data_IF_782412485749
#
_entry.id   IF_782412485749
#
_cell.length_a   1.000
_cell.length_b   1.000
_cell.length_c   1.000
_cell.angle_alpha   90.00
_cell.angle_beta   90.00
_cell.angle_gamma   90.00
#
_symmetry.space_group_name_H-M   'P 1'
#
loop_
_entity.id
_entity.type
_entity.pdbx_description
1 polymer ?
#
# COMPACT_ATOMS: atom_id res chain seq x y z
N UNK A 1 15.95 -1.47 14.22
CA UNK A 1 16.43 -3.15 14.41
C UNK A 1 17.58 -3.21 13.26
N UNK A 2 18.78 -4.20 13.80
CA UNK A 2 19.71 -4.86 13.36
C UNK A 2 19.47 -4.69 11.56
N UNK A 3 20.29 -3.90 10.40
CA UNK A 3 20.40 -4.60 8.90
C UNK A 3 20.84 -6.23 8.53
N UNK A 4 20.12 -6.61 7.96
CA UNK A 4 20.10 -7.73 7.07
C UNK A 4 19.93 -7.58 5.56
N UNK A 5 19.72 -9.10 5.34
CA UNK A 5 19.69 -9.34 3.67
C UNK A 5 20.55 -8.98 2.70
N UNK A 6 20.62 -8.66 1.44
CA UNK A 6 21.35 -8.32 0.72
C UNK A 6 22.00 -7.08 1.12
N UNK A 7 22.92 -7.03 0.90
CA UNK A 7 23.56 -5.30 1.20
C UNK A 7 22.98 -4.52 2.22
N UNK A 8 22.80 -5.47 3.17
CA UNK A 8 21.96 -4.14 4.47
C UNK A 8 21.00 -3.65 4.00
N UNK A 9 20.56 -3.74 3.15
CA UNK A 9 19.27 -2.99 2.68
C UNK A 9 18.04 -3.32 3.53
N UNK A 10 18.02 -4.26 4.11
CA UNK A 10 16.82 -4.91 5.06
C UNK A 10 16.87 -4.34 6.69
N UNK A 11 15.62 -4.56 6.82
CA UNK A 11 15.60 -4.72 8.51
C UNK A 11 15.19 -5.90 9.38
N UNK A 12 15.59 -6.19 10.19
CA UNK A 12 14.99 -7.38 11.34
C UNK A 12 13.34 -7.09 11.99
N UNK A 13 12.71 -7.62 11.27
CA UNK A 13 11.22 -7.68 11.98
C UNK A 13 11.24 -8.54 13.60
N UNK A 14 11.89 -10.01 13.50
CA UNK A 14 12.01 -10.83 14.37
C UNK A 14 13.10 -11.61 13.98
N UNK A 15 13.11 -12.79 14.99
CA UNK A 15 14.93 -13.71 15.10
C UNK A 15 15.31 -14.47 13.54
N UNK A 16 14.29 -14.37 12.97
CA UNK A 16 13.98 -15.03 11.66
C UNK A 16 13.40 -14.67 10.55
N UNK A 17 13.13 -13.17 11.07
CA UNK A 17 12.37 -12.21 9.90
C UNK A 17 13.51 -11.08 9.53
N UNK A 18 14.24 -10.83 7.89
CA UNK A 18 14.25 -9.74 7.83
C UNK A 18 13.43 -9.13 6.34
N UNK A 19 12.99 -7.93 6.35
CA UNK A 19 12.23 -7.66 5.33
C UNK A 19 13.18 -6.37 4.81
N UNK A 20 12.79 -5.67 3.77
CA UNK A 20 13.80 -4.75 2.85
C UNK A 20 12.65 -4.28 1.77
N UNK A 21 12.44 -3.19 1.61
CA UNK A 21 11.11 -2.32 1.02
C UNK A 21 11.34 -2.90 -0.04
N UNK A 22 12.47 -2.84 -1.14
CA UNK A 22 12.32 -3.66 -2.67
C UNK A 22 12.11 -5.02 -2.95
N UNK A 23 12.78 -5.92 -2.01
CA UNK A 23 13.19 -7.19 -2.17
C UNK A 23 12.14 -7.95 -1.50
N UNK A 24 10.81 -7.15 -0.89
CA UNK A 24 10.00 -8.47 0.45
C UNK A 24 10.66 -8.74 1.54
N UNK A 25 10.23 -9.62 1.90
CA UNK A 25 10.12 -10.30 3.46
C UNK A 25 10.74 -11.62 2.95
N UNK A 26 12.08 -11.73 4.12
CA UNK A 26 12.29 -13.09 3.91
C UNK A 26 12.32 -14.06 4.79
N UNK A 27 11.86 -15.13 4.93
CA UNK A 27 11.29 -15.71 6.30
C UNK A 27 12.33 -17.12 6.66
N UNK A 28 13.05 -17.25 8.05
CA UNK A 28 13.70 -18.12 7.80
C UNK A 28 14.65 -18.75 6.71
N UNK A 29 14.73 -17.76 5.86
CA UNK A 29 16.21 -18.02 4.60
C UNK A 29 17.34 -17.25 5.38
N UNK A 30 18.20 -17.19 4.88
CA UNK A 30 19.64 -16.92 5.29
C UNK A 30 20.07 -15.55 5.27
N UNK A 31 19.00 -14.62 4.31
CA UNK A 31 18.72 -13.17 4.39
C UNK A 31 18.58 -12.86 5.96
N UNK A 32 17.81 -13.47 6.88
CA UNK A 32 17.64 -13.29 8.16
C UNK A 32 18.01 -14.29 9.13
N UNK A 33 19.59 -14.49 8.83
CA UNK A 33 20.62 -14.99 9.74
C UNK A 33 20.94 -14.59 10.75
N UNK A 34 21.13 -12.95 10.82
CA UNK A 34 21.41 -11.84 10.84
C UNK A 34 20.97 -11.14 12.26
N UNK A 35 19.55 -11.63 11.87
CA UNK A 35 18.20 -11.05 12.86
C UNK A 35 18.30 -12.19 14.22
N UNK A 36 18.87 -12.90 14.00
CA UNK A 36 19.10 -13.28 15.60
C UNK A 36 20.01 -13.17 16.47
N UNK A 37 21.27 -11.98 15.90
CA UNK A 37 21.67 -10.92 16.63
C UNK A 37 21.09 -10.35 17.44
N UNK A 38 19.82 -9.64 17.74
CA UNK A 38 19.00 -8.59 18.03
C UNK A 38 18.82 -9.72 19.43
N UNK A 39 18.79 -10.94 19.95
CA UNK A 39 18.47 -11.83 21.05
C UNK A 39 19.26 -11.48 21.98
N UNK A 40 20.59 -10.75 21.92
CA UNK A 40 21.76 -11.03 22.41
C UNK A 40 21.61 -9.62 22.65
N UNK A 41 21.01 -8.59 22.33
CA UNK A 41 20.69 -7.19 21.93
C UNK A 41 20.27 -6.84 23.61
N UNK A 42 20.84 -5.86 24.05
CA UNK A 42 20.05 -5.88 25.75
C UNK A 42 19.26 -4.29 25.39
N UNK A 43 19.08 -3.82 24.42
CA UNK A 43 18.56 -2.80 23.93
C UNK A 43 17.15 -3.36 23.11
N UNK A 44 15.96 -2.62 23.61
CA UNK A 44 14.93 -3.08 22.71
C UNK A 44 15.13 -2.51 21.47
N UNK A 45 14.46 -2.86 20.32
CA UNK A 45 14.16 -2.38 18.61
C UNK A 45 13.11 -2.74 18.31
N UNK A 46 12.44 -1.68 16.99
CA UNK A 46 11.51 -1.90 16.34
C UNK A 46 11.75 -1.25 15.57
N UNK A 47 11.12 -2.14 14.09
CA UNK A 47 11.17 -1.82 12.61
C UNK A 47 9.70 -1.73 12.38
N UNK A 48 9.99 -0.53 11.14
CA UNK A 48 8.80 -0.39 10.77
C UNK A 48 8.01 0.82 11.60
N UNK A 49 7.27 1.58 10.86
CA UNK A 49 6.72 3.08 11.02
C UNK A 49 5.10 2.73 11.48
N UNK A 50 4.35 2.22 10.80
CA UNK A 50 2.82 2.11 10.85
C UNK A 50 2.73 0.59 11.23
N UNK A 51 1.60 0.69 12.30
CA UNK A 51 1.18 -0.16 12.82
C UNK A 51 0.36 -1.32 12.37
N UNK A 52 -0.04 -2.50 12.35
CA UNK A 52 -0.78 -3.32 12.12
C UNK A 52 -1.59 -4.34 12.52
N UNK A 53 -2.45 -4.81 12.17
CA UNK A 53 -2.88 -6.28 12.91
C UNK A 53 -2.65 -6.20 14.24
N UNK A 54 -2.69 -7.54 15.02
CA UNK A 54 -2.14 -7.67 15.99
C UNK A 54 -0.44 -7.52 16.71
N UNK A 55 -0.10 -6.62 16.54
CA UNK A 55 1.11 -5.95 17.26
C UNK A 55 2.06 -5.85 16.24
N UNK A 56 1.82 -6.04 14.96
CA UNK A 56 2.69 -6.00 13.96
C UNK A 56 2.90 -4.62 13.54
N UNK A 57 3.78 -4.32 11.99
CA UNK A 57 4.52 -3.23 11.35
C UNK A 57 4.36 -3.48 10.66
N UNK A 58 3.87 -2.41 9.86
CA UNK A 58 4.14 -2.23 7.79
C UNK A 58 5.80 -2.47 7.68
N UNK A 59 5.94 -2.79 7.09
CA UNK A 59 6.65 -2.86 5.68
C UNK A 59 6.52 -2.41 4.49
N UNK A 60 7.51 -1.39 3.60
CA UNK A 60 6.87 -0.74 2.89
C UNK A 60 6.67 -1.61 1.87
N UNK A 61 6.92 -3.20 1.32
CA UNK A 61 6.71 -3.92 0.79
C UNK A 61 5.24 -4.34 0.51
N UNK A 62 4.37 -3.90 1.61
CA UNK A 62 2.75 -4.27 1.62
C UNK A 62 2.27 -5.30 2.32
N UNK A 63 3.48 -5.86 3.20
CA UNK A 63 3.23 -6.65 4.28
C UNK A 63 2.79 -6.59 5.84
N UNK A 64 2.33 -6.75 6.04
CA UNK A 64 2.15 -6.71 7.95
C UNK A 64 3.20 -7.26 8.54
N UNK A 65 4.19 -7.66 9.30
CA UNK A 65 5.11 -8.30 10.31
C UNK A 65 5.14 -7.96 11.57
N UNK A 66 4.67 -8.85 12.46
CA UNK A 66 5.03 -9.43 13.94
C UNK A 66 6.65 -9.84 14.04
N UNK A 67 6.70 -10.45 15.14
CA UNK A 67 8.11 -11.23 15.30
C UNK A 67 8.02 -12.47 14.94
N UNK A 68 7.14 -12.82 14.35
CA UNK A 68 6.92 -14.44 14.00
C UNK A 68 6.78 -14.53 12.88
N UNK A 69 5.68 -14.05 12.58
CA UNK A 69 5.10 -13.75 10.78
C UNK A 69 4.73 -12.49 9.98
N UNK A 70 4.62 -13.32 8.72
CA UNK A 70 4.18 -11.58 7.76
C UNK A 70 2.95 -12.21 7.07
N UNK A 71 2.13 -11.30 6.97
CA UNK A 71 0.87 -11.40 6.25
C UNK A 71 0.71 -10.29 4.98
N UNK A 72 0.29 -10.28 3.77
CA UNK A 72 0.36 -9.66 2.64
C UNK A 72 -0.93 -8.61 3.36
N UNK A 73 -0.85 -7.40 3.36
CA UNK A 73 -1.69 -6.40 4.24
C UNK A 73 -2.08 -4.89 3.18
N UNK A 74 -2.92 -4.88 2.59
CA UNK A 74 -3.48 -3.61 1.60
C UNK A 74 -2.80 -2.58 2.43
N UNK A 75 -3.18 -2.46 3.47
CA UNK A 75 -3.23 -0.95 4.32
C UNK A 75 -1.65 -0.74 4.40
N UNK A 76 -0.69 -1.40 4.68
CA UNK A 76 0.69 -1.53 4.30
C UNK A 76 1.40 -1.12 3.42
N UNK A 77 0.43 -1.31 1.79
CA UNK A 77 1.25 -0.29 0.84
C UNK A 77 1.70 1.01 1.38
N UNK A 78 2.61 1.88 0.50
CA UNK A 78 3.13 2.70 0.50
C UNK A 78 2.14 3.42 -0.27
N UNK A 79 0.87 4.40 -0.08
CA UNK A 79 0.35 4.63 -0.51
C UNK A 79 1.07 5.59 -1.51
N UNK A 80 1.18 5.18 -2.59
CA UNK A 80 1.16 6.27 -4.15
C UNK A 80 1.01 7.42 -3.70
N UNK A 81 1.49 8.59 -3.17
CA UNK A 81 0.83 9.65 -2.99
C UNK A 81 0.31 10.66 -4.26
N UNK A 82 -0.60 10.01 -4.85
CA UNK A 82 -0.89 10.12 -6.08
C UNK A 82 -2.41 9.40 -5.90
N UNK A 83 -3.22 10.01 -4.96
CA UNK A 83 -5.02 10.09 -4.98
C UNK A 83 -4.82 11.84 -6.13
N UNK A 84 -3.63 11.83 -7.02
CA UNK A 84 -3.86 13.00 -8.27
C UNK A 84 -5.04 12.76 -9.12
N UNK A 85 -6.19 12.64 -8.26
CA UNK A 85 -7.43 13.39 -9.38
C UNK A 85 -7.42 14.81 -8.02
N UNK A 86 -6.37 15.13 -7.58
CA UNK A 86 -7.13 16.96 -7.60
C UNK A 86 -6.89 17.04 -8.96
N UNK A 87 -8.04 17.49 -9.34
CA UNK A 87 -8.67 18.33 -9.92
C UNK A 87 -8.21 19.47 -9.39
N UNK A 88 -7.52 20.36 -10.17
CA UNK A 88 -7.89 21.55 -9.53
C UNK A 88 -9.47 22.48 -10.01
N UNK A 89 -9.73 22.92 -9.19
CA UNK A 89 -11.50 23.50 -9.03
C UNK A 89 -11.85 23.28 -11.38
N UNK A 90 -11.50 24.31 -11.63
CA UNK A 90 -10.79 24.89 -13.21
C UNK A 90 -11.35 23.39 -14.38
N UNK A 91 -10.43 22.38 -13.95
CA UNK A 91 -10.31 20.72 -14.39
C UNK A 91 -11.34 20.13 -14.25
N UNK A 92 -11.82 19.95 -13.08
CA UNK A 92 -13.01 19.54 -12.15
C UNK A 92 -14.33 20.15 -12.71
N UNK A 93 -14.80 21.21 -13.04
CA UNK A 93 -15.61 22.27 -13.75
C UNK A 93 -15.67 22.01 -15.35
N UNK A 94 -14.60 21.20 -15.81
CA UNK A 94 -14.75 20.94 -17.56
C UNK A 94 -14.79 19.92 -17.43
N UNK A 95 -14.45 18.54 -16.53
CA UNK A 95 -15.38 17.26 -16.78
C UNK A 95 -16.78 17.21 -16.53
N UNK A 96 -17.09 18.28 -15.20
CA UNK A 96 -18.37 17.85 -14.79
C UNK A 96 -19.33 18.53 -16.20
N UNK A 97 -18.78 19.02 -16.81
CA UNK A 97 -19.83 19.80 -17.82
C UNK A 97 -19.59 19.19 -19.63
N UNK A 98 -18.42 17.83 -19.57
CA UNK A 98 -18.16 16.97 -20.68
C UNK A 98 -19.12 15.98 -20.15
N UNK A 99 -19.92 15.16 -18.84
CA UNK A 99 -20.22 14.54 -18.70
C UNK A 99 -22.28 14.99 -18.92
N UNK A 100 -22.36 16.17 -18.33
CA UNK A 100 -23.76 16.84 -18.81
C UNK A 100 -23.79 16.58 -19.93
N UNK A 101 -22.78 17.28 -20.80
CA UNK A 101 -23.06 17.17 -22.86
C UNK A 101 -23.28 15.69 -22.97
N UNK A 102 -22.90 14.24 -22.72
CA UNK A 102 -23.11 13.42 -22.70
C UNK A 102 -24.21 12.70 -22.36
N UNK A 103 -24.89 13.59 -20.98
CA UNK A 103 -26.23 13.15 -20.66
C UNK A 103 -27.28 13.83 -21.66
N UNK A 104 -26.92 14.01 -22.56
CA UNK A 104 -28.19 14.85 -23.54
C UNK A 104 -29.10 13.35 -23.79
N UNK A 105 -30.24 13.77 -23.32
CA UNK A 105 -31.48 13.12 -23.38
C UNK A 105 -31.67 12.73 -25.11
N UNK A 106 -31.70 11.72 -25.91
CA UNK A 106 -32.03 11.12 -27.23
C UNK A 106 -33.15 12.48 -27.03
N UNK A 107 -33.16 12.79 -28.69
CA UNK A 107 -34.10 14.25 -28.85
C UNK A 107 -35.31 13.17 -29.01
N UNK A 108 -36.46 14.15 -27.84
CA UNK A 108 -37.87 13.70 -28.01
C UNK A 108 -38.59 13.55 -29.39
N UNK A 109 -38.70 11.88 -29.69
CA UNK A 109 -39.27 12.01 -31.08
C UNK A 109 -41.33 12.51 -31.00
N UNK A 110 -41.00 13.32 -32.13
CA UNK A 110 -42.77 14.36 -32.23
C UNK A 110 -43.56 13.16 -32.66
N UNK A 111 -44.22 13.13 -31.51
CA UNK A 111 -46.08 12.94 -31.50
C UNK A 111 -46.48 13.21 -32.68
N UNK A 112 -47.26 12.26 -33.38
CA UNK A 112 -47.78 12.16 -34.95
C UNK A 112 -49.73 12.29 -34.18
N UNK A 113 -49.86 13.50 -34.92
CA UNK A 113 -51.53 13.40 -34.53
C UNK A 113 -52.33 12.46 -35.40
N UNK A 114 -53.24 11.78 -35.18
CA UNK A 114 -54.11 10.74 -35.60
C UNK A 114 -54.80 11.19 -37.08
N UNK A 115 -55.34 10.07 -37.19
CA UNK A 115 -55.99 9.75 -38.60
C UNK A 115 -56.96 9.19 -38.81
N UNK A 116 -57.81 8.93 -38.92
CA UNK A 116 -58.97 8.05 -39.10
C UNK A 116 -59.30 6.91 -38.60
#
# INVERSE_FOLDING_TARGET
CLPCGPGEEGRCFGPSICCADELGCFVGTAEALRCQQENYLPTPCQSGTKPCGSGGRCTAAGFCCDTESCVAQPECRASDGSNATRLDAPAGALLLRLVQLARAPELAEPAQPGRY
#
